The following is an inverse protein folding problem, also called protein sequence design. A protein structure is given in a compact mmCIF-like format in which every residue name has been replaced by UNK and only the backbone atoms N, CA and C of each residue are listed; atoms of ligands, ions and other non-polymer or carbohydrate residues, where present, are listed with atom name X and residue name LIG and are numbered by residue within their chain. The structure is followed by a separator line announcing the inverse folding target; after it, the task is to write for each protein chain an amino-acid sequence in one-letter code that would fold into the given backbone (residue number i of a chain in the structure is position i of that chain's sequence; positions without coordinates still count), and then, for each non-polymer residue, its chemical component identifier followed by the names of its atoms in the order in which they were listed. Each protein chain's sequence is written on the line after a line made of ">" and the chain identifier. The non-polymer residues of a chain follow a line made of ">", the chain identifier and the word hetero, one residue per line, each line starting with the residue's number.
data_IF_285510339607
#
_entry.id   IF_285510339607
#
_cell.length_a   1.000
_cell.length_b   1.000
_cell.length_c   1.000
_cell.angle_alpha   90.00
_cell.angle_beta   90.00
_cell.angle_gamma   90.00
#
_symmetry.space_group_name_H-M   'P 1'
#
loop_
_entity.id
_entity.type
_entity.pdbx_description
1 polymer ?
#
# COMPACT_ATOMS: atom_id res chain seq x y z
N UNK A 1 26.65 45.03 42.55
CA UNK A 1 24.70 44.29 41.99
C UNK A 1 24.89 43.91 43.55
N UNK A 2 23.52 44.82 43.92
CA UNK A 2 22.96 44.21 45.21
C UNK A 2 23.11 42.85 45.61
N UNK A 3 22.86 42.27 46.97
CA UNK A 3 22.46 41.04 46.64
C UNK A 3 21.41 40.54 47.30
N UNK A 4 20.42 41.51 46.86
CA UNK A 4 18.92 41.66 46.55
C UNK A 4 18.85 41.46 44.79
N UNK A 5 19.57 42.10 44.45
CA UNK A 5 19.18 41.75 42.31
C UNK A 5 20.04 40.31 42.06
N UNK A 6 20.59 39.62 42.77
CA UNK A 6 21.29 38.35 42.81
C UNK A 6 20.58 37.76 43.00
N UNK A 7 19.78 37.51 44.32
CA UNK A 7 18.24 36.72 45.38
C UNK A 7 17.42 36.32 43.49
N UNK A 8 16.87 37.98 43.48
CA UNK A 8 15.60 38.08 42.89
C UNK A 8 16.34 37.45 41.17
N UNK A 9 17.24 37.73 40.62
CA UNK A 9 17.52 36.57 39.38
C UNK A 9 17.68 35.51 39.53
N UNK A 10 18.07 34.80 40.70
CA UNK A 10 18.32 33.32 40.89
C UNK A 10 17.25 32.98 40.79
N UNK A 11 15.75 33.42 41.77
CA UNK A 11 14.32 32.62 41.67
C UNK A 11 14.03 32.99 40.34
N UNK A 12 14.31 33.62 39.29
CA UNK A 12 13.92 34.18 37.59
C UNK A 12 14.11 33.18 37.25
N UNK A 13 15.65 32.50 37.19
CA UNK A 13 16.24 30.90 36.47
C UNK A 13 15.75 30.40 36.66
N UNK A 14 15.68 29.98 38.05
CA UNK A 14 14.69 28.67 38.62
C UNK A 14 13.03 28.68 38.48
N UNK A 15 12.69 29.58 38.01
CA UNK A 15 11.03 29.68 37.26
C UNK A 15 11.26 28.95 36.04
N UNK A 16 12.13 29.92 35.32
CA UNK A 16 12.59 29.95 33.35
C UNK A 16 12.82 28.17 33.30
N UNK A 17 13.67 27.50 34.01
CA UNK A 17 14.16 26.38 34.41
C UNK A 17 12.98 25.03 34.84
N UNK A 18 11.62 25.38 35.60
CA UNK A 18 10.90 24.99 36.23
C UNK A 18 10.03 25.00 34.85
N UNK A 19 10.05 26.25 33.75
CA UNK A 19 8.83 26.14 32.82
C UNK A 19 9.15 25.32 31.81
N UNK A 20 10.65 25.52 31.15
CA UNK A 20 11.04 24.08 30.59
C UNK A 20 11.14 23.24 30.36
N UNK A 21 11.41 22.81 32.11
CA UNK A 21 11.06 21.26 32.51
C UNK A 21 9.42 20.63 31.93
N UNK A 22 8.32 21.77 32.66
CA UNK A 22 6.72 21.34 32.47
C UNK A 22 6.61 20.99 30.39
N UNK A 23 7.32 22.36 29.82
CA UNK A 23 7.18 21.85 28.58
C UNK A 23 7.76 20.85 27.84
N UNK A 24 9.04 20.76 28.46
CA UNK A 24 9.30 19.34 27.71
C UNK A 24 9.04 18.17 28.56
N UNK A 25 8.22 18.04 29.95
CA UNK A 25 7.02 16.98 30.19
C UNK A 25 6.04 17.07 28.97
N UNK A 26 5.58 18.08 28.31
CA UNK A 26 4.10 18.15 28.13
C UNK A 26 4.61 17.29 26.80
N UNK A 27 5.78 17.97 25.77
CA UNK A 27 6.02 16.78 24.51
C UNK A 27 5.72 15.54 24.50
N UNK A 28 6.74 15.30 26.08
CA UNK A 28 7.09 13.73 26.02
C UNK A 28 5.93 13.21 26.22
N UNK A 29 5.09 13.40 26.67
CA UNK A 29 3.44 13.45 26.97
C UNK A 29 2.53 13.12 26.16
N UNK A 30 2.61 13.80 24.97
CA UNK A 30 2.04 14.19 24.04
C UNK A 30 2.73 13.29 22.78
N UNK A 31 3.65 12.64 22.57
CA UNK A 31 4.36 12.36 21.74
C UNK A 31 4.57 10.62 22.58
N UNK A 32 4.95 10.13 23.70
CA UNK A 32 3.91 9.28 24.21
C UNK A 32 2.69 8.76 24.29
N UNK A 33 1.69 9.62 24.42
CA UNK A 33 0.37 9.17 23.61
C UNK A 33 -0.14 9.07 22.64
N UNK A 34 0.86 9.88 21.49
CA UNK A 34 0.79 9.63 20.03
C UNK A 34 1.07 8.12 20.06
N UNK A 35 2.21 7.81 19.95
CA UNK A 35 2.86 6.19 20.11
C UNK A 35 2.07 5.44 20.82
N UNK A 36 1.53 5.56 22.07
CA UNK A 36 0.63 4.56 22.47
C UNK A 36 -0.74 4.47 21.60
N UNK A 37 -1.36 5.58 21.03
CA UNK A 37 -2.26 5.39 20.19
C UNK A 37 -2.13 4.82 19.04
N UNK A 38 -1.11 5.05 18.21
CA UNK A 38 -0.73 4.46 17.47
C UNK A 38 0.02 2.75 17.14
N UNK A 39 0.00 2.46 18.43
CA UNK A 39 0.22 0.97 18.86
C UNK A 39 -0.66 0.06 19.12
N UNK A 40 -1.38 0.99 19.72
CA UNK A 40 -2.91 0.35 20.03
C UNK A 40 -4.02 0.03 18.85
N UNK A 41 -3.77 0.28 17.70
CA UNK A 41 -4.66 0.89 16.59
C UNK A 41 -3.32 0.29 15.33
N UNK A 42 -2.43 0.12 15.53
CA UNK A 42 -1.97 -0.99 14.43
C UNK A 42 -2.25 -1.72 13.88
N UNK A 43 -2.12 -1.83 12.29
CA UNK A 43 -2.86 -2.59 11.49
C UNK A 43 -1.77 -4.07 11.69
N UNK A 44 -2.74 -4.76 12.14
CA UNK A 44 -1.17 -6.26 12.18
C UNK A 44 -2.29 -7.38 11.65
N UNK A 45 -2.73 -7.29 10.56
CA UNK A 45 -3.10 -8.83 10.01
C UNK A 45 -2.86 -10.20 10.23
N UNK A 46 -3.41 -11.30 10.28
CA UNK A 46 -3.14 -12.41 10.42
C UNK A 46 -2.06 -12.88 9.12
N UNK A 47 -1.50 -14.05 8.57
CA UNK A 47 -0.40 -14.13 7.86
C UNK A 47 -1.09 -14.54 6.59
N UNK A 48 -2.45 -15.11 6.77
CA UNK A 48 -3.20 -15.32 5.76
C UNK A 48 -4.57 -14.81 6.02
N UNK A 49 -5.29 -14.59 4.99
CA UNK A 49 -6.59 -13.55 5.37
C UNK A 49 -7.50 -13.58 3.69
N UNK A 50 -8.78 -14.43 4.44
CA UNK A 50 -9.35 -14.85 2.81
C UNK A 50 -9.77 -13.27 2.38
N UNK A 51 -10.13 -13.03 1.18
CA UNK A 51 -10.25 -11.74 0.43
C UNK A 51 -11.54 -12.05 0.00
N UNK A 52 -12.45 -10.43 -0.06
CA UNK A 52 -13.53 -10.68 -0.40
C UNK A 52 -13.53 -9.93 -1.40
N UNK A 53 -14.46 -10.92 -2.79
CA UNK A 53 -14.58 -10.91 -4.10
C UNK A 53 -15.54 -9.82 -4.47
N UNK A 54 -15.51 -9.17 -5.22
CA UNK A 54 -16.70 -8.13 -5.94
C UNK A 54 -16.78 -8.11 -7.09
N UNK A 55 -17.65 -7.51 -7.50
CA UNK A 55 -17.76 -7.61 -9.09
C UNK A 55 -18.20 -8.95 -9.78
N UNK A 56 -18.05 -8.66 -11.28
CA UNK A 56 -18.66 -9.83 -11.85
C UNK A 56 -17.66 -10.63 -12.89
N UNK A 57 -17.37 -11.85 -12.88
CA UNK A 57 -16.37 -12.41 -14.26
C UNK A 57 -17.19 -12.32 -15.57
N UNK A 58 -16.60 -12.07 -16.72
CA UNK A 58 -17.06 -12.64 -17.54
C UNK A 58 -17.42 -13.58 -18.55
N UNK A 59 -16.38 -14.98 -18.07
CA UNK A 59 -16.18 -16.39 -18.33
C UNK A 59 -15.94 -17.27 -16.46
N UNK A 60 -16.39 -18.45 -16.71
CA UNK A 60 -16.52 -19.52 -15.44
C UNK A 60 -15.16 -19.59 -15.36
N UNK A 61 -14.30 -19.69 -16.59
CA UNK A 61 -12.95 -20.53 -16.51
C UNK A 61 -11.99 -19.62 -16.92
N UNK A 62 -10.57 -20.34 -16.91
CA UNK A 62 -9.58 -19.80 -18.28
C UNK A 62 -9.79 -20.84 -18.75
N UNK A 63 -9.28 -20.87 -20.37
CA UNK A 63 -9.50 -21.24 -21.31
C UNK A 63 -7.67 -21.28 -21.69
N UNK A 64 -7.35 -22.89 -22.06
CA UNK A 64 -6.31 -23.55 -22.30
C UNK A 64 -5.58 -22.41 -23.27
N UNK A 65 -6.71 -22.31 -24.29
CA UNK A 65 -6.19 -22.23 -25.96
C UNK A 65 -6.26 -20.68 -26.22
N UNK A 66 -6.61 -20.08 -25.23
CA UNK A 66 -6.67 -18.56 -25.37
C UNK A 66 -5.75 -18.24 -24.70
N UNK A 67 -4.67 -17.20 -25.45
CA UNK A 67 -3.85 -15.86 -25.61
C UNK A 67 -4.12 -15.37 -24.36
N UNK A 68 -3.69 -14.69 -23.16
CA UNK A 68 -4.22 -14.04 -22.24
C UNK A 68 -3.25 -13.00 -22.21
N UNK A 69 -3.59 -11.67 -21.99
CA UNK A 69 -3.17 -10.41 -21.55
C UNK A 69 -3.45 -9.78 -20.09
N UNK A 70 -1.83 -9.14 -19.52
CA UNK A 70 -2.13 -8.71 -17.99
C UNK A 70 -0.99 -7.28 -18.15
N UNK A 71 -1.86 -6.19 -17.16
CA UNK A 71 -1.69 -4.89 -17.31
C UNK A 71 -1.01 -4.88 -15.58
N UNK A 72 0.33 -4.86 -15.19
CA UNK A 72 0.63 -4.44 -13.98
C UNK A 72 1.08 -2.92 -13.85
N UNK A 73 0.40 -2.20 -13.10
CA UNK A 73 0.46 -0.98 -13.18
C UNK A 73 0.48 -0.20 -11.41
N UNK A 74 1.42 0.29 -10.79
CA UNK A 74 1.39 1.20 -9.48
C UNK A 74 0.68 2.48 -10.23
N UNK A 75 -0.48 2.83 -9.69
CA UNK A 75 -1.06 3.61 -9.75
C UNK A 75 -1.09 5.17 -8.88
N UNK A 76 0.12 4.96 -8.23
CA UNK A 76 0.69 6.22 -7.06
C UNK A 76 -0.86 7.11 -6.48
N UNK A 77 -1.57 5.86 -5.69
CA UNK A 77 -3.00 6.42 -5.05
C UNK A 77 -3.56 7.33 -6.07
N UNK A 78 -4.04 7.62 -7.45
CA UNK A 78 -4.35 8.65 -8.38
C UNK A 78 -3.73 10.11 -8.29
N UNK A 79 -2.76 10.32 -6.81
CA UNK A 79 -1.79 11.82 -6.91
C UNK A 79 -0.59 12.24 -7.26
N UNK A 80 -0.09 10.75 -7.94
CA UNK A 80 0.87 10.94 -8.33
C UNK A 80 1.36 11.26 -9.86
N UNK A 81 1.19 12.12 -10.58
CA UNK A 81 0.84 12.58 -11.87
C UNK A 81 2.77 13.15 -12.56
N UNK A 82 2.22 13.46 -13.48
CA UNK A 82 4.11 13.86 -14.37
C UNK A 82 4.59 15.48 -13.65
N UNK A 83 3.28 15.45 -13.22
CA UNK A 83 3.64 17.27 -12.46
C UNK A 83 3.96 17.20 -10.50
N UNK A 84 3.60 15.78 -10.63
CA UNK A 84 3.84 15.78 -8.85
C UNK A 84 5.35 16.05 -8.41
N UNK A 85 5.26 16.91 -7.26
CA UNK A 85 6.43 17.47 -6.08
C UNK A 85 6.14 16.63 -5.26
N UNK A 86 6.60 15.51 -5.08
CA UNK A 86 6.55 14.57 -4.22
C UNK A 86 7.61 14.41 -3.54
N UNK A 87 7.48 14.76 -1.99
CA UNK A 87 8.27 14.60 -1.01
C UNK A 87 10.06 13.24 -0.67
N UNK A 88 9.06 12.32 -0.84
CA UNK A 88 9.85 11.04 -0.77
C UNK A 88 10.68 11.24 -2.33
N UNK A 89 10.12 11.30 -3.72
CA UNK A 89 11.00 11.30 -4.65
C UNK A 89 12.03 12.81 -4.86
N UNK A 90 12.10 13.25 -3.82
CA UNK A 90 13.17 14.75 -3.79
C UNK A 90 12.38 15.63 -3.69
N UNK A 91 11.11 15.69 -3.92
CA UNK A 91 10.18 16.99 -4.06
C UNK A 91 9.75 17.55 -2.92
N UNK A 92 9.02 18.16 -2.73
CA UNK A 92 8.66 18.92 -1.27
C UNK A 92 7.21 18.90 -0.95
N UNK A 93 6.11 18.41 -1.50
CA UNK A 93 5.06 18.13 -1.27
C UNK A 93 4.29 16.92 -0.90
N UNK A 94 4.01 16.85 0.29
CA UNK A 94 2.95 15.84 0.83
C UNK A 94 1.68 15.20 0.43
N UNK A 95 0.93 16.28 -0.13
CA UNK A 95 -0.27 16.27 -1.03
C UNK A 95 -0.20 16.95 -2.46
N UNK A 96 0.27 15.94 -3.40
CA UNK A 96 0.51 16.44 -4.37
C UNK A 96 -0.90 16.64 -5.55
N UNK A 97 -1.72 16.35 -5.58
CA UNK A 97 -3.04 16.59 -5.90
C UNK A 97 -4.17 16.69 -4.94
N UNK A 98 -4.86 17.22 -5.46
CA UNK A 98 -6.16 17.78 -5.13
C UNK A 98 -7.50 16.85 -5.21
N UNK A 99 -8.55 16.76 -5.16
CA UNK A 99 -9.30 15.97 -5.04
C UNK A 99 -10.06 16.10 -6.65
N UNK A 100 -9.87 17.44 -7.63
CA UNK A 100 -10.29 16.89 -9.07
C UNK A 100 -9.11 16.75 -9.79
N UNK A 101 -8.16 16.63 -9.36
CA UNK A 101 -6.74 15.92 -9.92
C UNK A 101 -6.73 14.79 -9.64
N UNK A 102 -7.05 14.14 -8.69
CA UNK A 102 -7.21 12.84 -7.96
C UNK A 102 -7.95 11.79 -9.27
N UNK A 103 -9.41 12.66 -8.98
CA UNK A 103 -10.47 12.67 -9.94
C UNK A 103 -10.01 12.44 -11.69
N UNK A 104 -9.43 13.09 -11.87
CA UNK A 104 -8.56 13.51 -13.56
C UNK A 104 -7.63 12.12 -13.66
N UNK A 105 -6.61 11.86 -12.73
CA UNK A 105 -5.86 10.97 -12.84
C UNK A 105 -6.27 9.48 -12.69
N UNK A 106 -7.57 9.31 -11.81
CA UNK A 106 -7.96 7.92 -12.02
C UNK A 106 -9.22 7.80 -13.66
N UNK A 107 -9.20 8.94 -14.45
CA UNK A 107 -9.95 9.06 -15.40
C UNK A 107 -9.35 8.45 -16.25
N UNK A 108 -7.99 9.03 -16.27
CA UNK A 108 -6.60 8.67 -16.98
C UNK A 108 -6.20 7.46 -17.22
N UNK A 109 -5.72 6.34 -15.72
CA UNK A 109 -5.82 5.64 -15.55
C UNK A 109 -7.08 4.36 -16.54
N UNK A 110 -7.91 5.15 -16.38
CA UNK A 110 -9.46 3.76 -16.46
C UNK A 110 -9.59 3.91 -17.86
N UNK A 111 -9.41 5.35 -18.83
CA UNK A 111 -9.15 5.02 -19.84
C UNK A 111 -8.08 4.45 -20.86
N UNK A 112 -6.96 4.07 -20.24
CA UNK A 112 -5.75 3.47 -20.84
C UNK A 112 -6.27 1.87 -20.35
N UNK A 113 -6.23 2.04 -19.26
CA UNK A 113 -7.13 0.65 -18.97
C UNK A 113 -8.05 -0.05 -19.80
N UNK A 114 -9.24 0.99 -20.15
CA UNK A 114 -10.06 0.43 -20.93
C UNK A 114 -10.00 0.15 -22.10
N UNK A 115 -8.69 0.82 -22.92
CA UNK A 115 -8.26 1.31 -24.64
C UNK A 115 -7.35 -0.80 -24.44
N UNK A 116 -6.91 -0.90 -23.37
CA UNK A 116 -5.41 -2.03 -23.43
C UNK A 116 -6.83 -3.24 -23.14
N UNK A 117 -7.66 -3.20 -22.40
CA UNK A 117 -9.24 -3.81 -22.43
C UNK A 117 -8.17 -5.64 -21.94
N UNK A 118 -7.49 -5.82 -21.21
CA UNK A 118 -7.07 -6.85 -20.44
C UNK A 118 -7.60 -8.30 -20.04
N UNK A 119 -7.09 -9.15 -20.05
CA UNK A 119 -7.49 -10.30 -18.77
C UNK A 119 -7.28 -10.13 -18.02
N UNK A 120 -6.16 -9.28 -17.38
CA UNK A 120 -5.62 -9.53 -16.22
C UNK A 120 -5.55 -7.70 -15.49
N UNK A 121 -5.95 -7.66 -14.43
CA UNK A 121 -5.42 -6.10 -14.24
C UNK A 121 -4.60 -6.08 -12.62
N UNK A 122 -3.29 -5.89 -12.11
CA UNK A 122 -2.91 -6.25 -10.95
C UNK A 122 -2.25 -4.50 -10.46
N UNK A 123 -3.17 -3.87 -9.49
CA UNK A 123 -2.82 -2.56 -9.54
C UNK A 123 -2.39 -2.43 -8.02
N UNK A 124 -1.13 -1.42 -7.98
CA UNK A 124 -0.76 -1.35 -6.85
C UNK A 124 -0.89 0.31 -6.27
N UNK A 125 -0.74 0.46 -5.06
CA UNK A 125 -0.91 2.09 -4.19
C UNK A 125 -2.29 2.47 -4.75
N UNK A 126 -3.58 1.62 -4.37
CA UNK A 126 -5.10 2.16 -4.67
C UNK A 126 -5.57 2.37 -3.61
N UNK A 127 -5.56 3.51 -3.09
CA UNK A 127 -6.12 3.92 -2.28
C UNK A 127 -7.56 3.66 -2.11
N UNK A 128 -8.23 3.67 -0.14
CA UNK A 128 -9.72 3.23 -0.43
C UNK A 128 -10.15 4.53 0.28
N UNK A 129 -9.43 5.14 1.66
CA UNK A 129 -9.71 6.05 2.44
C UNK A 129 -8.40 6.82 3.10
N UNK A 130 -8.01 7.86 2.78
CA UNK A 130 -6.13 8.16 2.72
C UNK A 130 -6.88 9.83 2.38
N UNK A 131 -5.73 10.49 3.28
CA UNK A 131 -6.04 11.84 2.88
C UNK A 131 -5.70 12.35 1.83
N UNK A 132 -4.01 11.75 1.30
CA UNK A 132 -3.61 11.98 0.31
C UNK A 132 -4.43 12.00 -1.16
N UNK A 133 -5.18 11.08 -1.16
CA UNK A 133 -6.26 10.60 -2.67
C UNK A 133 -7.65 11.41 -1.94
N UNK A 134 -7.45 12.54 -1.47
CA UNK A 134 -8.48 13.19 -1.05
C UNK A 134 -9.30 12.30 -0.57
N UNK A 135 -9.73 11.22 0.31
CA UNK A 135 -10.46 10.36 0.75
C UNK A 135 -10.87 9.49 -0.12
N UNK A 136 -10.98 9.59 -2.09
CA UNK A 136 -11.63 8.87 -2.98
C UNK A 136 -11.10 7.56 -2.44
N UNK A 137 -12.66 6.39 -2.60
CA UNK A 137 -12.09 5.28 -2.55
C UNK A 137 -12.39 4.81 -4.12
N UNK A 138 -10.74 4.76 -4.42
CA UNK A 138 -10.13 4.31 -5.90
C UNK A 138 -10.75 2.94 -6.31
N UNK A 139 -10.36 1.79 -5.39
CA UNK A 139 -10.39 0.91 -5.79
C UNK A 139 -12.21 0.25 -6.10
N UNK A 140 -13.32 1.41 -4.77
CA UNK A 140 -14.73 1.35 -5.51
C UNK A 140 -14.84 1.75 -6.78
N UNK A 141 -13.74 2.80 -7.07
CA UNK A 141 -14.65 4.34 -8.24
C UNK A 141 -14.32 3.54 -9.59
N UNK A 142 -13.12 2.85 -9.74
CA UNK A 142 -11.86 1.63 -10.50
C UNK A 142 -13.11 0.67 -10.77
N UNK A 143 -13.82 0.22 -9.53
CA UNK A 143 -14.70 -0.99 -10.04
C UNK A 143 -15.94 -0.86 -10.88
N UNK A 144 -16.25 0.25 -10.40
CA UNK A 144 -17.95 0.25 -10.22
C UNK A 144 -18.15 1.40 -11.51
N UNK A 145 -17.49 2.55 -11.41
CA UNK A 145 -17.83 3.58 -12.36
C UNK A 145 -16.92 3.99 -13.76
N UNK A 146 -15.61 3.34 -13.66
CA UNK A 146 -14.47 4.18 -14.36
C UNK A 146 -13.89 2.69 -15.58
N UNK A 147 -14.23 1.69 -15.51
CA UNK A 147 -14.12 -0.11 -15.99
C UNK A 147 -15.08 -0.52 -16.76
N UNK A 148 -15.33 -0.19 -18.13
CA UNK A 148 -16.26 -0.75 -18.61
C UNK A 148 -16.56 -2.11 -19.08
N UNK A 149 -15.56 -3.22 -18.23
CA UNK A 149 -15.93 -4.48 -18.29
C UNK A 149 -16.37 -5.21 -17.29
N UNK A 150 -16.46 -6.16 -17.08
CA UNK A 150 -17.13 -6.88 -16.57
C UNK A 150 -15.91 -7.67 -16.09
N UNK A 151 -15.15 -7.11 -14.64
CA UNK A 151 -14.39 -7.92 -13.64
C UNK A 151 -14.41 -8.14 -12.51
N UNK A 152 -14.38 -9.48 -11.60
CA UNK A 152 -14.13 -9.72 -10.55
C UNK A 152 -13.43 -9.38 -10.10
N UNK A 153 -12.93 -9.00 -8.50
CA UNK A 153 -12.35 -8.34 -7.86
C UNK A 153 -11.56 -8.52 -6.99
N UNK A 154 -10.32 -8.72 -6.26
CA UNK A 154 -10.16 -9.07 -4.84
C UNK A 154 -9.34 -7.48 -4.69
N UNK A 155 -9.45 -7.20 -3.16
CA UNK A 155 -8.70 -6.17 -2.58
C UNK A 155 -7.43 -6.22 -1.24
N UNK A 156 -6.54 -6.36 -1.46
CA UNK A 156 -5.19 -7.00 -0.04
C UNK A 156 -5.04 -5.26 0.50
N UNK A 157 -5.87 -5.17 1.95
CA UNK A 157 -4.97 -4.03 2.21
C UNK A 157 -3.52 -4.43 2.70
N UNK A 158 -2.76 -3.41 2.59
CA UNK A 158 -1.02 -3.60 2.90
C UNK A 158 -0.64 -1.67 3.58
N UNK A 159 -1.30 -1.04 3.51
CA UNK A 159 -0.90 0.45 4.13
C UNK A 159 -2.41 0.60 4.96
N UNK A 160 -2.43 0.54 6.26
CA UNK A 160 -3.73 1.32 6.80
C UNK A 160 -3.00 2.12 8.34
N UNK A 161 -3.08 2.92 8.17
CA UNK A 161 -2.58 3.91 9.35
C UNK A 161 -3.54 4.81 10.04
N UNK A 162 -4.39 5.12 10.79
CA UNK A 162 -4.96 6.03 11.39
C UNK A 162 -4.48 7.44 11.20
N UNK A 163 -2.95 7.77 11.48
CA UNK A 163 -2.69 8.88 11.45
C UNK A 163 -1.28 8.96 11.51
N UNK A 164 -0.68 9.01 10.39
CA UNK A 164 0.95 9.79 10.05
C UNK A 164 1.42 10.59 10.80
N UNK A 165 2.38 11.20 11.52
CA UNK A 165 2.58 12.73 11.98
C UNK A 165 3.34 13.51 11.02
N UNK A 166 4.50 12.97 10.84
CA UNK A 166 5.39 13.63 9.93
C UNK A 166 5.13 12.86 8.02
N UNK A 167 5.96 13.69 7.29
CA UNK A 167 6.47 15.14 7.44
C UNK A 167 5.26 16.37 7.86
N UNK A 168 5.73 17.61 8.16
CA UNK A 168 4.78 18.50 7.83
C UNK A 168 4.31 19.21 6.65
N UNK A 169 3.28 19.29 5.78
CA UNK A 169 2.02 19.03 6.84
C UNK A 169 1.94 17.62 7.00
N UNK A 170 1.18 17.02 8.22
CA UNK A 170 1.06 15.67 8.10
C UNK A 170 0.56 14.32 6.95
N UNK A 171 0.94 13.70 6.73
CA UNK A 171 0.53 12.38 5.72
C UNK A 171 -1.14 12.36 6.14
N UNK A 172 -0.95 12.12 7.34
CA UNK A 172 -2.39 11.90 7.97
C UNK A 172 -2.64 10.70 7.86
N UNK A 173 -4.13 10.62 7.83
CA UNK A 173 -5.22 8.53 7.69
C UNK A 173 -4.56 8.49 5.68
N UNK A 174 -4.47 7.12 6.42
CA UNK A 174 -3.94 6.33 5.35
C UNK A 174 -4.79 4.59 5.52
N UNK A 175 -5.48 4.29 4.21
CA UNK A 175 -5.93 2.91 4.10
C UNK A 175 -5.92 2.86 2.43
N UNK A 176 -4.93 1.56 1.88
CA UNK A 176 -4.33 1.68 1.01
C UNK A 176 -4.00 0.19 0.80
N UNK A 177 -3.76 -0.41 -0.32
CA UNK A 177 -3.61 -1.95 -0.80
C UNK A 177 -3.76 -1.92 -1.95
N UNK A 178 -3.54 -3.12 -2.66
CA UNK A 178 -3.11 -3.68 -3.69
C UNK A 178 -4.95 -4.26 -4.11
N UNK A 179 -5.04 -4.22 -5.67
CA UNK A 179 -6.02 -4.52 -6.66
C UNK A 179 -6.01 -5.76 -7.64
N UNK A 180 -6.67 -6.67 -7.32
CA UNK A 180 -6.14 -7.70 -8.60
C UNK A 180 -7.83 -7.87 -9.18
N UNK A 181 -7.99 -7.47 -10.62
CA UNK A 181 -9.29 -7.50 -11.36
C UNK A 181 -9.24 -8.33 -12.77
N UNK A 182 -10.23 -9.35 -12.67
CA UNK A 182 -10.25 -10.78 -13.17
C UNK A 182 -11.13 -10.55 -14.51
N UNK A 183 -11.33 -10.98 -15.58
CA UNK A 183 -13.00 -11.14 -16.81
C UNK A 183 -12.74 -12.77 -16.57
N UNK A 184 -12.05 -13.35 -15.81
CA UNK A 184 -12.18 -15.01 -15.46
C UNK A 184 -12.41 -15.30 -14.14
N UNK A 185 -13.43 -15.73 -13.74
CA UNK A 185 -13.62 -16.29 -12.32
C UNK A 185 -13.04 -16.59 -11.37
N UNK A 186 -12.69 -15.82 -10.15
CA UNK A 186 -11.69 -15.85 -9.03
C UNK A 186 -12.12 -16.80 -8.45
N UNK A 187 -11.86 -17.98 -7.98
CA UNK A 187 -12.72 -18.84 -7.13
C UNK A 187 -12.06 -18.64 -5.55
N UNK A 188 -11.03 -18.30 -5.54
CA UNK A 188 -10.58 -17.88 -4.09
C UNK A 188 -9.69 -16.70 -4.45
N UNK A 189 -9.81 -16.00 -2.99
CA UNK A 189 -8.48 -14.71 -3.00
C UNK A 189 -8.18 -14.59 -1.90
N UNK A 190 -6.85 -14.69 -1.53
CA UNK A 190 -6.01 -14.67 -0.04
C UNK A 190 -4.96 -13.98 -0.16
N UNK A 191 -5.18 -12.88 0.71
CA UNK A 191 -4.09 -11.61 1.39
C UNK A 191 -3.29 -12.78 2.04
N UNK A 192 -1.44 -12.72 1.52
CA UNK A 192 -0.43 -13.29 2.48
C UNK A 192 0.22 -12.29 2.94
N UNK A 193 0.45 -12.52 4.26
CA UNK A 193 1.75 -11.38 4.68
C UNK A 193 3.00 -12.03 4.39
N UNK A 194 3.61 -10.58 3.98
CA UNK A 194 5.01 -10.69 4.02
C UNK A 194 5.82 -10.18 4.82
N UNK A 195 7.14 -10.82 5.24
CA UNK A 195 8.08 -10.02 6.25
C UNK A 195 7.74 -8.52 6.29
N UNK A 196 7.98 -8.15 7.56
CA UNK A 196 8.19 -6.20 7.92
C UNK A 196 9.50 -6.43 8.25
N UNK A 197 10.21 -5.54 7.84
CA UNK A 197 11.48 -5.15 8.16
C UNK A 197 11.73 -4.52 9.07
N UNK A 198 10.33 -3.64 9.65
CA UNK A 198 10.71 -2.10 10.27
C UNK A 198 10.49 -2.87 11.87
N UNK A 199 11.28 -2.26 12.96
CA UNK A 199 11.02 -2.72 14.49
C UNK A 199 10.00 -1.84 15.01
N UNK A 200 9.08 -2.36 16.26
CA UNK A 200 8.79 -0.88 16.95
C UNK A 200 9.60 0.58 17.39
N UNK A 201 9.08 1.32 17.35
CA UNK A 201 8.09 2.11 16.90
C UNK A 201 7.53 2.36 15.37
N UNK A 202 8.85 2.02 14.45
CA UNK A 202 8.69 2.58 13.29
C UNK A 202 7.04 1.93 12.18
N UNK A 203 7.77 0.37 13.05
CA UNK A 203 6.28 -0.27 12.34
C UNK A 203 5.08 -0.18 12.37
N UNK A 204 4.44 0.57 13.49
CA UNK A 204 3.32 1.19 13.63
C UNK A 204 2.47 1.57 12.90
N UNK A 205 3.72 2.79 11.74
CA UNK A 205 3.18 3.59 10.84
C UNK A 205 3.62 3.21 9.67
N UNK A 206 3.79 2.30 9.27
CA UNK A 206 4.71 1.62 8.03
C UNK A 206 3.51 0.13 7.60
N UNK A 207 4.20 0.13 6.17
CA UNK A 207 3.29 -0.67 5.62
C UNK A 207 3.53 -1.89 5.83
N UNK A 208 2.52 -3.05 5.64
CA UNK A 208 2.35 -4.70 5.93
C UNK A 208 2.10 -4.83 4.96
N UNK A 209 3.56 -4.61 4.05
CA UNK A 209 3.89 -5.74 2.42
C UNK A 209 3.07 -6.93 2.65
N UNK A 210 2.22 -7.37 1.18
CA UNK A 210 1.48 -8.77 1.51
C UNK A 210 1.35 -9.05 0.31
N UNK A 211 1.25 -10.53 -0.47
CA UNK A 211 0.91 -10.94 -1.67
C UNK A 211 -0.44 -10.85 -2.13
N UNK A 212 -1.75 -10.74 -2.40
CA UNK A 212 -2.54 -11.40 -3.48
C UNK A 212 -2.81 -12.38 -3.87
N UNK A 213 -3.13 -13.21 -4.00
CA UNK A 213 -3.49 -14.26 -4.41
C UNK A 213 -4.51 -14.82 -4.87
N UNK A 214 -4.91 -14.53 -6.46
CA UNK A 214 -6.08 -15.13 -6.80
C UNK A 214 -5.79 -16.28 -8.08
N UNK A 215 -6.72 -17.22 -7.00
CA UNK A 215 -7.07 -18.32 -8.04
C UNK A 215 -8.36 -18.87 -8.44
N UNK A 216 -7.63 -19.13 -9.81
CA UNK A 216 -8.70 -19.31 -11.19
C UNK A 216 -8.65 -20.71 -11.50
N UNK A 217 -10.17 -21.01 -11.85
CA UNK A 217 -10.27 -22.42 -12.49
C UNK A 217 -9.76 -22.66 -13.95
N UNK A 218 -9.33 -23.27 -14.61
CA UNK A 218 -8.68 -23.67 -16.16
C UNK A 218 -9.70 -24.57 -15.99
N UNK A 219 -10.73 -24.33 -17.96
CA UNK A 219 -11.33 -25.26 -18.12
C UNK A 219 -10.77 -26.64 -18.69
N UNK A 220 -11.97 -28.10 -17.83
CA UNK A 220 -10.85 -28.89 -18.40
C UNK A 220 -10.07 -29.50 -17.76
N UNK A 221 -9.64 -28.72 -16.76
CA UNK A 221 -8.29 -29.34 -15.95
C UNK A 221 -8.55 -29.27 -14.05
N UNK A 222 -7.56 -29.95 -13.84
CA UNK A 222 -8.01 -30.17 -12.23
C UNK A 222 -6.79 -29.09 -11.64
N UNK A 223 -6.31 -28.33 -12.61
CA UNK A 223 -5.36 -27.49 -11.90
C UNK A 223 -5.65 -26.19 -12.35
N UNK A 224 -4.99 -25.30 -11.20
CA UNK A 224 -5.68 -23.53 -11.80
C UNK A 224 -4.65 -22.65 -11.98
N UNK A 225 -5.10 -21.48 -12.55
CA UNK A 225 -4.25 -20.47 -12.91
C UNK A 225 -4.28 -19.66 -12.07
N UNK A 226 -2.45 -19.24 -11.21
CA UNK A 226 -2.45 -18.67 -9.58
C UNK A 226 -2.39 -17.19 -9.86
N UNK A 227 -2.75 -16.55 -10.27
CA UNK A 227 -2.32 -14.35 -10.45
C UNK A 227 -1.74 -14.22 -9.04
N UNK A 228 -1.02 -13.65 -8.68
CA UNK A 228 -0.02 -12.86 -7.48
C UNK A 228 0.36 -11.83 -7.90
N UNK A 229 -0.41 -10.79 -7.05
CA UNK A 229 -0.62 -9.42 -7.23
C UNK A 229 0.69 -9.07 -5.99
N UNK A 230 1.43 -8.31 -6.17
CA UNK A 230 2.42 -7.56 -5.04
C UNK A 230 2.96 -6.68 -5.36
N UNK A 231 3.25 -5.79 -4.10
CA UNK A 231 4.25 -4.30 -4.05
C UNK A 231 5.36 -4.90 -2.93
N UNK A 232 6.51 -5.10 -3.15
CA UNK A 232 7.50 -5.85 -2.26
C UNK A 232 8.38 -3.79 -1.64
N UNK A 233 8.56 -4.07 -0.60
CA UNK A 233 9.62 -3.02 -0.07
C UNK A 233 10.56 -2.09 -0.85
N UNK A 234 10.73 -0.97 -0.57
CA UNK A 234 11.07 0.23 -1.14
C UNK A 234 12.45 0.64 -0.46
N UNK A 235 12.14 0.94 0.58
CA UNK A 235 12.78 1.82 1.66
C UNK A 235 13.74 0.77 3.34
N UNK A 236 13.73 -0.13 2.82
CA UNK A 236 14.62 -1.05 3.91
C UNK A 236 16.26 -0.78 3.55
N UNK A 237 16.73 -1.26 4.35
CA UNK A 237 18.40 -1.88 4.25
C UNK A 237 18.59 -3.05 3.25
N UNK A 238 17.36 -3.75 2.61
CA UNK A 238 17.66 -4.48 1.73
C UNK A 238 17.80 -5.94 2.40
N UNK A 239 17.36 -6.21 4.03
CA UNK A 239 17.52 -7.20 4.17
C UNK A 239 15.61 -7.74 4.13
N UNK A 240 14.58 -6.72 4.36
CA UNK A 240 13.10 -7.17 4.29
C UNK A 240 12.92 -7.67 3.02
N UNK A 241 13.90 -6.81 1.85
CA UNK A 241 13.34 -7.02 0.70
C UNK A 241 13.72 -8.38 -0.24
N UNK A 242 15.19 -8.94 0.86
CA UNK A 242 15.48 -10.16 0.35
C UNK A 242 14.57 -11.40 0.86
N UNK A 243 14.33 -10.99 2.03
CA UNK A 243 13.07 -12.06 2.89
C UNK A 243 11.83 -11.76 2.08
N UNK A 244 11.35 -11.02 1.55
CA UNK A 244 9.99 -10.43 0.84
C UNK A 244 10.16 -11.57 -0.44
N UNK A 245 11.34 -10.63 -1.48
CA UNK A 245 11.33 -11.63 -2.40
C UNK A 245 11.51 -13.51 -2.34
N UNK A 246 12.68 -14.13 -1.00
CA UNK A 246 12.84 -15.12 -0.85
C UNK A 246 11.29 -15.91 -0.80
N UNK A 247 10.44 -15.58 -0.08
CA UNK A 247 9.13 -15.69 0.11
C UNK A 247 8.35 -16.05 -0.62
N UNK A 248 8.45 -14.67 -1.79
CA UNK A 248 7.43 -14.58 -2.69
C UNK A 248 8.65 -16.24 -4.01
N UNK A 249 9.11 -16.51 -3.85
CA UNK A 249 10.09 -17.48 -4.37
C UNK A 249 9.53 -18.77 -4.10
N UNK A 250 9.29 -18.56 -2.96
CA UNK A 250 8.89 -20.09 -1.81
C UNK A 250 7.33 -20.42 -2.34
N UNK A 251 6.59 -19.69 -2.52
CA UNK A 251 5.31 -20.01 -2.52
C UNK A 251 5.13 -19.94 -3.60
N UNK A 252 5.53 -18.94 -5.57
CA UNK A 252 5.85 -19.74 -6.58
C UNK A 252 6.16 -21.00 -6.83
N UNK A 253 7.04 -20.77 -6.10
CA UNK A 253 7.53 -22.96 -6.13
C UNK A 253 6.57 -24.03 -5.77
N UNK A 254 5.50 -23.65 -4.50
CA UNK A 254 5.18 -24.12 -3.98
C UNK A 254 3.40 -25.17 -5.12
N UNK A 255 3.21 -23.31 -5.84
CA UNK A 255 1.95 -23.30 -6.51
C UNK A 255 2.50 -24.49 -7.42
N UNK A 256 3.44 -24.21 -8.47
CA UNK A 256 4.31 -25.27 -9.36
C UNK A 256 4.20 -26.31 -9.26
N UNK A 257 4.81 -26.68 -7.74
CA UNK A 257 5.45 -27.98 -7.22
C UNK A 257 3.47 -28.79 -7.58
N UNK A 258 2.68 -27.95 -7.28
CA UNK A 258 1.30 -28.55 -7.39
C UNK A 258 0.89 -28.60 -9.06
N UNK A 259 1.77 -28.15 -9.56
CA UNK A 259 1.02 -28.42 -11.24
C UNK A 259 0.30 -27.23 -11.89
N UNK A 260 0.60 -26.34 -10.66
CA UNK A 260 -0.64 -25.15 -11.24
C UNK A 260 0.12 -23.86 -12.31
N UNK A 261 -0.83 -23.24 -13.03
CA UNK A 261 0.24 -22.22 -13.71
C UNK A 261 0.39 -21.07 -12.41
N UNK A 262 1.52 -20.41 -12.80
CA UNK A 262 1.68 -19.59 -11.75
C UNK A 262 2.15 -18.22 -12.54
N UNK A 263 1.07 -16.67 -12.45
CA UNK A 263 1.78 -15.31 -12.89
C UNK A 263 1.87 -14.41 -11.92
N UNK A 264 3.16 -13.81 -11.67
CA UNK A 264 3.22 -13.37 -10.86
C UNK A 264 3.37 -11.85 -10.83
N UNK A 265 3.22 -10.46 -11.13
CA UNK A 265 3.23 -9.23 -10.81
C UNK A 265 2.97 -8.10 -9.86
N UNK A 266 3.16 -6.93 -10.63
CA UNK A 266 3.11 -5.76 -9.81
C UNK A 266 4.73 -5.35 -9.24
N UNK A 267 4.62 -4.21 -8.35
CA UNK A 267 6.00 -3.57 -7.76
C UNK A 267 6.78 -4.33 -7.21
N UNK A 268 7.92 -4.61 -7.82
CA UNK A 268 8.66 -5.19 -7.06
C UNK A 268 9.95 -4.12 -6.31
N UNK A 269 9.67 -3.20 -6.91
CA UNK A 269 10.97 -2.17 -6.01
C UNK A 269 12.38 -2.72 -6.39
N UNK A 270 12.72 -3.43 -6.95
CA UNK A 270 14.42 -3.87 -7.57
C UNK A 270 14.09 -4.20 -8.87
N UNK A 271 15.35 -3.88 -9.52
CA UNK A 271 16.40 -3.93 -10.78
C UNK A 271 16.40 -5.65 -11.11
N UNK A 272 15.89 -6.27 -11.70
CA UNK A 272 16.49 -7.20 -12.37
C UNK A 272 18.04 -7.52 -12.82
N UNK A 273 18.03 -8.40 -12.50
CA UNK A 273 19.81 -8.69 -12.94
C UNK A 273 19.58 -8.55 -14.42
N UNK A 274 21.00 -7.95 -14.97
CA UNK A 274 21.06 -8.27 -16.30
C UNK A 274 20.17 -7.29 -17.46
N UNK A 275 19.51 -6.46 -16.89
CA UNK A 275 18.67 -5.14 -17.16
C UNK A 275 19.64 -4.07 -17.23
N UNK A 276 19.53 -3.39 -18.43
CA UNK A 276 20.39 -1.79 -18.48
C UNK A 276 19.30 -0.90 -17.14
N UNK A 277 20.43 -0.30 -16.60
CA UNK A 277 19.47 1.21 -15.39
C UNK A 277 19.63 1.90 -16.20
#
# INVERSE_FOLDING_TARGET
>A
MTKEKKFKKKKLWQKIIICLLLIILIIVLVFSALIGYLTLTEFNPDKEVPLRLTGKSQTEAVYKSKELTAVSWNIGYGALGSDADFFMDGGKSVDTADKDGVNKNLKGISSELNSLNPDFILLQEVDTDAKRSSYINEASKLQSELLNQDYQSSFAENFKVKFIPYPIPPIGKVNAGIMTLSKSKISEATRVQLPCPFKWPTRVANLKRCLSINRLPIEGSDKELVIVNLHLEAYDDGEGKKAQAEMLRKYLQAEADKGNYVIAGGDFNQTFSGTDT
#
